data_IF_652642120577
#
_entry.id   IF_652642120577
#
_cell.length_a   1.000
_cell.length_b   1.000
_cell.length_c   1.000
_cell.angle_alpha   90.00
_cell.angle_beta   90.00
_cell.angle_gamma   90.00
#
_symmetry.space_group_name_H-M   'P 1'
#
loop_
_entity.id
_entity.type
_entity.pdbx_description
1 polymer ?
#
# COMPACT_ATOMS: atom_id res chain seq x y z
N UNK A 1 1.29 -15.47 18.84
CA UNK A 1 1.35 -15.13 17.86
C UNK A 1 3.03 -15.48 17.34
N UNK A 2 2.77 -16.17 16.25
CA UNK A 2 4.31 -16.87 16.22
C UNK A 2 4.91 -15.98 15.41
N UNK A 3 6.79 -16.47 15.96
CA UNK A 3 7.45 -15.21 15.18
C UNK A 3 7.52 -14.82 13.84
N UNK A 4 7.45 -13.48 13.83
CA UNK A 4 6.82 -12.94 12.36
C UNK A 4 5.74 -12.89 12.12
N UNK A 5 4.95 -14.07 13.01
CA UNK A 5 3.59 -14.11 12.45
C UNK A 5 2.33 -12.88 12.80
N UNK A 6 1.36 -13.23 12.43
CA UNK A 6 0.02 -12.32 12.70
C UNK A 6 -1.18 -13.30 13.89
N UNK A 7 -1.88 -12.03 14.34
CA UNK A 7 -3.13 -12.65 15.30
C UNK A 7 -4.21 -13.49 14.38
N UNK A 8 -4.97 -14.62 14.86
CA UNK A 8 -6.26 -15.07 14.40
C UNK A 8 -7.15 -14.25 14.73
N UNK A 9 -8.35 -13.88 13.38
CA UNK A 9 -9.07 -13.07 13.31
C UNK A 9 -8.60 -11.49 12.79
N UNK A 10 -9.87 -10.92 12.60
CA UNK A 10 -9.54 -9.04 12.26
C UNK A 10 -8.03 -8.97 12.96
N UNK A 11 -7.56 -8.34 11.81
CA UNK A 11 -6.73 -7.34 12.11
C UNK A 11 -6.28 -6.15 11.06
N UNK A 12 -5.23 -5.44 11.34
CA UNK A 12 -5.16 -4.49 10.11
C UNK A 12 -6.31 -3.59 9.88
N UNK A 13 -7.12 -2.83 10.99
CA UNK A 13 -8.61 -2.33 10.62
C UNK A 13 -7.86 -1.34 10.30
N UNK A 14 -8.59 -0.37 8.94
CA UNK A 14 -8.52 0.64 8.24
C UNK A 14 -10.32 1.29 7.90
N UNK A 15 -9.99 2.53 7.29
CA UNK A 15 -11.27 3.36 6.74
C UNK A 15 -10.89 3.62 5.35
N UNK A 16 -12.06 2.34 4.67
CA UNK A 16 -12.49 3.21 3.36
C UNK A 16 -12.40 4.41 3.11
N UNK A 17 -11.47 5.35 2.22
CA UNK A 17 -11.50 6.97 2.39
C UNK A 17 -12.82 7.17 1.74
N UNK A 18 -13.26 6.39 0.50
CA UNK A 18 -14.14 7.02 -0.57
C UNK A 18 -15.55 6.73 -0.32
N UNK A 19 -15.84 6.01 1.05
CA UNK A 19 -16.76 5.18 1.02
C UNK A 19 -16.61 5.54 2.60
N UNK A 20 -17.79 6.46 3.26
CA UNK A 20 -17.81 6.81 4.98
C UNK A 20 -18.35 5.57 5.48
N UNK A 21 -17.63 6.00 6.73
CA UNK A 21 -18.41 4.51 7.90
C UNK A 21 -18.02 2.96 7.06
N UNK A 22 -16.79 2.60 6.27
CA UNK A 22 -16.71 1.35 5.90
C UNK A 22 -15.45 1.04 6.15
N UNK A 23 -15.34 -0.01 7.06
CA UNK A 23 -14.14 -1.02 7.70
C UNK A 23 -13.74 -1.86 6.41
N UNK A 24 -12.59 -1.60 6.54
CA UNK A 24 -11.31 -2.51 5.96
C UNK A 24 -10.73 -2.87 7.14
N UNK A 25 -10.30 -4.89 7.08
CA UNK A 25 -9.48 -5.23 7.45
C UNK A 25 -9.06 -6.80 6.68
N UNK A 26 -8.16 -7.48 7.34
CA UNK A 26 -7.71 -8.76 6.98
C UNK A 26 -7.75 -9.77 8.26
N UNK A 27 -8.36 -10.73 7.41
CA UNK A 27 -7.99 -12.22 8.43
C UNK A 27 -6.94 -13.39 7.94
N UNK A 28 -5.98 -13.56 8.19
CA UNK A 28 -4.98 -15.13 8.34
C UNK A 28 -5.94 -15.94 7.83
N UNK A 29 -5.29 -16.84 6.99
CA UNK A 29 -5.83 -17.75 6.21
C UNK A 29 -5.19 -19.18 6.40
N UNK A 30 -3.78 -19.10 7.52
CA UNK A 30 -3.09 -19.87 7.36
C UNK A 30 -2.91 -19.71 8.86
N UNK A 31 -3.56 -19.56 9.40
CA UNK A 31 -3.65 -19.42 11.52
C UNK A 31 -2.70 -18.24 11.97
N UNK A 32 -2.07 -17.34 10.73
CA UNK A 32 -1.36 -16.24 11.11
C UNK A 32 0.74 -16.95 11.11
N UNK A 33 0.32 -18.20 11.00
CA UNK A 33 2.33 -18.68 10.87
C UNK A 33 2.75 -19.13 9.07
N UNK A 34 3.88 -18.61 9.19
CA UNK A 34 4.33 -18.13 7.91
C UNK A 34 5.00 -19.57 7.22
N UNK A 35 5.20 -20.57 8.50
CA UNK A 35 5.54 -22.29 7.92
C UNK A 35 3.92 -23.11 7.54
N UNK A 36 3.25 -22.48 7.51
CA UNK A 36 1.92 -22.83 6.67
C UNK A 36 1.85 -22.59 5.28
N UNK A 37 2.04 -23.67 4.52
CA UNK A 37 2.03 -23.44 3.26
C UNK A 37 0.46 -23.38 2.53
N UNK A 38 -0.02 -21.79 2.15
CA UNK A 38 -1.30 -21.65 1.30
C UNK A 38 -1.09 -21.13 -0.08
N UNK A 39 -2.31 -20.88 -0.74
CA UNK A 39 -2.18 -20.15 -1.82
C UNK A 39 -2.43 -18.76 -1.86
N UNK A 40 -2.97 -18.51 -0.31
CA UNK A 40 -3.45 -17.04 -0.37
C UNK A 40 -3.68 -16.98 1.49
N UNK A 41 -2.14 -16.02 1.59
CA UNK A 41 -1.91 -16.11 3.34
C UNK A 41 -2.98 -14.97 4.13
N UNK A 42 -3.78 -14.19 2.94
CA UNK A 42 -4.82 -13.19 4.00
C UNK A 42 -5.88 -13.35 2.53
N UNK A 43 -7.12 -13.01 3.62
CA UNK A 43 -8.55 -12.61 3.03
C UNK A 43 -8.97 -11.40 3.66
N UNK A 44 -9.52 -10.20 2.51
CA UNK A 44 -9.44 -8.85 3.40
C UNK A 44 -10.86 -8.70 3.43
N UNK A 45 -11.69 -7.84 3.76
CA UNK A 45 -12.76 -7.79 4.03
C UNK A 45 -13.36 -6.83 4.15
N UNK A 46 -14.18 -6.46 4.12
CA UNK A 46 -15.38 -4.85 4.08
C UNK A 46 -16.60 -5.00 4.79
N UNK A 47 -16.65 -3.95 5.57
CA UNK A 47 -17.81 -3.87 6.38
C UNK A 47 -18.09 -2.84 6.54
N UNK A 48 -19.63 -2.06 6.45
CA UNK A 48 -20.12 -1.11 6.36
C UNK A 48 -21.00 -0.64 7.61
N UNK A 49 -21.48 0.19 7.63
CA UNK A 49 -22.18 0.48 9.15
C UNK A 49 -23.61 0.31 8.47
N UNK A 50 -24.17 -0.38 10.06
CA UNK A 50 -24.48 -0.11 11.23
C UNK A 50 -23.07 -1.40 11.86
N UNK A 51 -22.37 -1.56 10.78
CA UNK A 51 -21.35 -2.98 11.09
C UNK A 51 -22.13 -4.21 11.86
N UNK A 52 -23.33 -4.83 11.57
CA UNK A 52 -24.35 -5.70 12.45
C UNK A 52 -24.27 -6.60 10.90
N UNK A 53 -23.87 -6.25 9.72
CA UNK A 53 -24.24 -7.12 8.39
C UNK A 53 -23.16 -8.24 8.17
N UNK A 54 -23.19 -8.79 7.16
CA UNK A 54 -22.22 -9.71 7.19
C UNK A 54 -20.90 -9.01 6.13
N UNK A 55 -19.49 -9.27 6.52
CA UNK A 55 -18.64 -8.91 6.00
C UNK A 55 -18.20 -9.21 4.33
N UNK A 56 -17.88 -8.46 3.44
CA UNK A 56 -18.06 -8.60 1.72
C UNK A 56 -16.54 -8.64 1.82
N UNK A 57 -16.15 -10.44 1.52
CA UNK A 57 -14.51 -10.57 0.64
C UNK A 57 -14.18 -9.63 -0.18
N UNK A 58 -13.17 -8.98 -0.23
CA UNK A 58 -12.76 -7.83 -1.23
C UNK A 58 -11.48 -7.93 -1.93
N UNK A 59 -10.57 -8.91 -1.41
CA UNK A 59 -9.35 -9.41 -1.65
C UNK A 59 -8.94 -11.05 -1.12
N UNK A 60 -8.08 -11.47 -1.89
CA UNK A 60 -6.98 -12.61 -1.47
C UNK A 60 -5.60 -12.07 -1.71
N UNK A 61 -4.68 -12.03 -1.05
CA UNK A 61 -2.96 -11.68 -0.98
C UNK A 61 -2.43 -13.06 -0.83
N UNK A 62 -1.65 -13.49 -1.78
CA UNK A 62 -0.67 -14.17 -1.80
C UNK A 62 0.22 -14.45 -0.76
N UNK A 63 0.87 -13.02 -0.67
CA UNK A 63 1.47 -12.95 0.95
C UNK A 63 0.55 -12.23 1.93
N UNK A 64 1.52 -11.16 2.89
CA UNK A 64 0.66 -10.31 4.20
C UNK A 64 0.15 -9.53 3.59
N UNK A 65 -1.36 -9.38 3.60
CA UNK A 65 -1.79 -7.99 3.74
C UNK A 65 -1.13 -6.99 4.50
N UNK A 66 -0.59 -5.50 4.06
CA UNK A 66 -0.17 -4.85 5.07
C UNK A 66 -0.98 -3.23 5.48
N UNK A 67 -2.29 -3.11 4.32
CA UNK A 67 -3.11 -2.37 4.50
C UNK A 67 -3.13 -1.75 2.76
N UNK A 68 -4.14 -0.67 2.73
CA UNK A 68 -4.51 -0.29 1.29
C UNK A 68 -3.75 1.60 1.39
N UNK A 69 -3.11 2.27 0.56
CA UNK A 69 -3.27 3.64 0.04
C UNK A 69 -4.28 3.90 -0.72
N UNK A 70 -5.32 4.51 -0.16
CA UNK A 70 -6.69 5.48 -0.64
C UNK A 70 -6.17 6.38 -1.47
N UNK A 71 -6.97 6.29 -3.08
CA UNK A 71 -6.96 7.78 -3.81
C UNK A 71 -8.66 8.88 -3.44
N UNK A 72 -8.35 9.14 -3.72
CA UNK A 72 -9.84 10.30 -3.72
C UNK A 72 -10.49 9.45 -5.03
N UNK A 73 -10.15 8.39 -6.15
CA UNK A 73 -10.49 8.06 -7.21
C UNK A 73 -11.38 6.99 -6.73
N UNK A 74 -12.22 6.26 -6.13
CA UNK A 74 -12.90 4.64 -6.01
C UNK A 74 -12.14 3.63 -6.78
N UNK A 75 -12.09 4.15 -8.00
CA UNK A 75 -11.57 2.96 -8.96
C UNK A 75 -9.81 2.70 -8.48
N UNK A 76 -9.33 4.03 -7.87
CA UNK A 76 -7.83 2.99 -7.66
C UNK A 76 -7.60 3.59 -6.04
N UNK A 77 -6.80 2.06 -5.77
CA UNK A 77 -6.45 2.02 -4.31
C UNK A 77 -4.98 1.39 -4.71
N UNK A 78 -3.62 1.64 -3.91
CA UNK A 78 -3.00 0.87 -3.45
C UNK A 78 -2.90 0.00 -2.99
N UNK A 79 -2.40 -1.46 -2.79
CA UNK A 79 -2.47 -2.75 -2.02
C UNK A 79 -1.23 -3.09 -1.34
N UNK A 80 -0.73 -3.22 -0.75
CA UNK A 80 0.11 -3.41 -0.14
C UNK A 80 0.35 -4.93 0.35
N UNK A 81 1.04 -5.86 -0.19
CA UNK A 81 1.80 -7.08 0.46
C UNK A 81 2.92 -6.89 0.83
N UNK A 82 3.30 -8.19 1.98
CA UNK A 82 4.86 -7.89 2.70
C UNK A 82 5.42 -9.40 2.46
N UNK A 83 6.22 -10.35 2.16
CA UNK A 83 6.86 -11.44 2.51
C UNK A 83 7.94 -11.38 3.12
N UNK A 84 7.89 -11.65 4.26
CA UNK A 84 8.44 -11.16 5.67
C UNK A 84 9.97 -12.43 5.75
N UNK A 85 9.42 -13.51 5.35
CA UNK A 85 10.72 -14.12 5.12
C UNK A 85 11.65 -14.19 3.47
N UNK A 86 11.38 -13.82 2.76
CA UNK A 86 12.11 -13.10 1.90
C UNK A 86 12.42 -12.00 1.34
N UNK A 87 11.99 -11.02 2.95
CA UNK A 87 12.30 -9.34 2.88
C UNK A 87 11.58 -8.46 1.59
N UNK A 88 10.43 -9.06 1.24
CA UNK A 88 9.68 -8.75 -0.36
C UNK A 88 8.59 -8.01 -0.49
N UNK A 89 8.36 -6.71 -0.91
CA UNK A 89 7.09 -6.19 -0.89
C UNK A 89 6.65 -5.86 -2.35
N UNK A 90 5.41 -6.44 -2.29
CA UNK A 90 4.55 -5.84 -3.90
C UNK A 90 3.45 -4.68 -3.52
N UNK A 91 2.98 -3.77 -4.42
CA UNK A 91 2.39 -2.93 -4.15
C UNK A 91 1.53 -3.11 -5.78
N UNK A 92 0.25 -3.20 -5.29
CA UNK A 92 -0.75 -3.03 -6.52
C UNK A 92 -1.78 -2.13 -6.72
N UNK A 93 -1.82 -1.85 -7.83
CA UNK A 93 -2.99 -0.60 -8.63
C UNK A 93 -4.10 -1.57 -8.34
N UNK A 94 -4.83 -1.11 -7.20
CA UNK A 94 -6.41 -1.81 -7.39
C UNK A 94 -7.85 -1.50 -7.88
N UNK A 95 -8.97 -2.24 -8.18
CA UNK A 95 -10.22 -1.04 -7.83
C UNK A 95 -11.24 -2.11 -6.92
N UNK A 96 -11.24 -1.71 -5.35
CA UNK A 96 -12.07 -2.32 -4.73
C UNK A 96 -13.14 -2.75 -4.62
N UNK A 97 -13.87 -2.21 -5.83
CA UNK A 97 -15.29 -2.40 -6.21
C UNK A 97 -15.50 -3.77 -7.39
N UNK A 98 -14.37 -4.01 -7.43
CA UNK A 98 -13.91 -5.25 -8.79
C UNK A 98 -13.05 -6.14 -8.46
N UNK A 99 -13.72 -6.88 -7.09
CA UNK A 99 -12.26 -7.56 -6.32
C UNK A 99 -12.07 -8.98 -7.30
N UNK A 100 -12.86 -9.14 -8.45
CA UNK A 100 -12.52 -10.46 -9.64
C UNK A 100 -11.56 -9.25 -10.36
N UNK A 101 -11.60 -8.52 -10.71
CA UNK A 101 -10.30 -7.86 -11.33
C UNK A 101 -8.90 -7.83 -11.12
N UNK A 102 -8.21 -8.46 -11.60
CA UNK A 102 -6.66 -8.96 -11.29
C UNK A 102 -6.08 -7.02 -11.18
N UNK A 103 -5.52 -6.75 -10.20
CA UNK A 103 -4.53 -5.39 -9.58
C UNK A 103 -3.49 -5.47 -10.35
N UNK A 104 -3.21 -4.40 -11.28
CA UNK A 104 -2.00 -4.29 -11.71
C UNK A 104 -0.54 -3.94 -10.93
N UNK A 105 0.50 -5.04 -11.36
CA UNK A 105 1.35 -4.90 -10.71
C UNK A 105 2.47 -3.34 -10.90
N UNK A 106 2.48 -2.99 -9.53
CA UNK A 106 3.22 -1.66 -9.37
C UNK A 106 4.51 -1.69 -9.10
N UNK A 107 5.12 -2.30 -8.06
CA UNK A 107 6.11 -2.73 -7.19
C UNK A 107 6.46 -4.09 -6.94
N UNK A 108 7.27 -4.66 -7.32
CA UNK A 108 8.05 -6.06 -7.21
C UNK A 108 9.69 -6.21 -6.28
N UNK A 109 9.65 -5.89 -5.11
CA UNK A 109 11.38 -5.72 -5.03
C UNK A 109 11.52 -6.36 -3.54
N UNK A 110 12.69 -6.14 -3.08
CA UNK A 110 13.19 -6.18 -1.91
C UNK A 110 13.00 -5.17 -1.24
N UNK A 111 12.34 -5.38 0.00
CA UNK A 111 12.47 -4.31 1.13
C UNK A 111 13.75 -3.63 1.61
N UNK A 112 14.95 -4.46 1.61
CA UNK A 112 16.44 -3.75 1.90
C UNK A 112 16.97 -3.44 0.53
N UNK A 113 16.48 -3.49 -0.71
CA UNK A 113 16.65 -2.47 -2.16
C UNK A 113 16.91 -0.82 -1.76
N UNK A 114 17.46 -0.15 -0.83
CA UNK A 114 17.83 1.02 -0.60
C UNK A 114 17.60 2.14 -1.65
N UNK A 115 18.71 1.66 -2.39
CA UNK A 115 19.37 2.76 -3.72
C UNK A 115 17.89 2.88 -4.77
N UNK A 116 17.39 1.91 -5.09
CA UNK A 116 16.37 1.80 -5.88
C UNK A 116 14.87 1.77 -5.07
N UNK A 117 14.77 2.46 -3.87
CA UNK A 117 13.94 2.56 -3.23
C UNK A 117 13.11 3.63 -4.09
N UNK A 118 11.36 3.31 -4.83
CA UNK A 118 10.56 4.03 -5.37
C UNK A 118 10.15 5.35 -4.31
N UNK A 119 10.49 5.10 -3.45
CA UNK A 119 9.98 6.39 -1.95
C UNK A 119 8.44 5.62 -1.64
N UNK A 120 7.82 6.52 -0.51
CA UNK A 120 6.39 6.51 -0.07
C UNK A 120 5.71 7.08 -1.02
N UNK A 121 4.04 6.76 -0.93
CA UNK A 121 3.26 7.89 -1.53
C UNK A 121 2.92 9.23 -0.73
N UNK A 122 2.77 10.40 -1.26
CA UNK A 122 2.59 11.41 -0.46
C UNK A 122 1.03 11.41 -0.06
N UNK A 123 1.04 11.60 0.50
CA UNK A 123 -0.45 11.79 0.93
C UNK A 123 -1.34 13.56 0.83
N UNK A 124 -2.42 13.85 1.07
CA UNK A 124 -3.39 14.57 1.44
C UNK A 124 -4.63 14.81 1.93
N UNK A 125 -4.75 15.57 2.65
CA UNK A 125 -6.32 15.55 3.75
C UNK A 125 -7.97 15.96 2.08
N UNK A 126 -8.99 14.97 2.22
CA UNK A 126 -9.90 15.38 1.96
C UNK A 126 -11.08 16.52 2.60
N UNK A 127 -11.55 16.98 2.26
CA UNK A 127 -12.55 18.02 3.10
C UNK A 127 -13.24 17.07 4.28
N UNK A 128 -13.49 15.58 4.27
CA UNK A 128 -14.25 14.67 4.90
C UNK A 128 -13.18 14.43 5.80
N UNK A 129 -11.69 14.77 6.14
CA UNK A 129 -11.03 14.47 7.00
C UNK A 129 -10.09 13.04 6.94
N UNK A 130 -10.52 12.13 5.80
CA UNK A 130 -9.46 11.43 5.41
C UNK A 130 -8.60 11.69 4.46
N UNK A 131 -7.58 11.04 4.81
CA UNK A 131 -6.29 10.48 4.04
C UNK A 131 -6.27 10.13 3.08
N UNK A 132 -5.69 10.46 1.95
CA UNK A 132 -5.78 9.78 0.70
C UNK A 132 -4.18 10.18 -0.31
N UNK A 133 -3.87 9.73 -1.11
CA UNK A 133 -3.10 9.80 -2.38
C UNK A 133 -2.84 11.36 -2.91
N UNK A 134 -1.90 11.68 -2.56
CA UNK A 134 -2.20 13.05 -3.63
C UNK A 134 -2.27 12.31 -4.92
N UNK A 135 -3.36 13.17 -5.66
CA UNK A 135 -3.12 12.84 -7.12
C UNK A 135 -2.98 14.45 -8.09
N UNK A 136 -2.59 14.43 -8.73
CA UNK A 136 -3.01 14.95 -10.02
C UNK A 136 -2.63 14.71 -11.27
N UNK A 137 -4.31 14.71 -12.04
CA UNK A 137 -4.64 13.75 -12.90
C UNK A 137 -4.56 12.27 -12.81
N UNK A 138 -3.47 12.17 -13.82
CA UNK A 138 -3.03 10.56 -13.99
C UNK A 138 -1.82 10.55 -13.47
N UNK A 139 -1.09 11.22 -12.31
CA UNK A 139 -0.25 10.90 -11.67
C UNK A 139 -0.21 11.36 -10.15
N UNK A 140 0.70 10.45 -9.50
CA UNK A 140 0.61 10.24 -8.02
C UNK A 140 2.18 10.80 -7.36
N UNK A 141 2.47 10.82 -6.92
CA UNK A 141 3.81 11.91 -5.97
C UNK A 141 4.00 10.50 -4.96
N UNK A 142 5.86 10.61 -5.16
CA UNK A 142 6.47 9.53 -3.99
C UNK A 142 7.29 11.00 -3.53
N UNK A 143 7.54 10.52 -2.05
CA UNK A 143 8.52 10.96 -1.36
C UNK A 143 9.53 10.14 -0.76
N UNK A 144 10.78 9.75 -1.08
CA UNK A 144 11.49 8.96 -0.16
C UNK A 144 13.43 9.58 0.21
N UNK A 145 13.82 8.58 1.53
CA UNK A 145 15.39 9.09 1.52
C UNK A 145 16.13 9.54 0.75
N UNK A 146 16.05 8.43 -0.47
CA UNK A 146 16.95 8.36 -1.35
C UNK A 146 18.29 7.98 -1.35
N UNK A 147 18.45 7.17 -0.64
CA UNK A 147 20.23 6.65 -0.45
C UNK A 147 20.88 6.10 -1.34
N UNK A 148 21.91 6.54 -1.61
CA UNK A 148 23.10 6.78 -2.12
C UNK A 148 24.71 6.41 -2.36
N UNK A 149 25.44 6.77 -2.63
CA UNK A 149 26.62 6.18 -2.38
C UNK A 149 27.43 7.49 -2.39
N UNK A 150 26.69 8.75 -2.03
CA UNK A 150 26.90 9.86 -2.35
C UNK A 150 26.00 10.40 -0.73
N UNK A 151 25.40 9.07 0.01
CA UNK A 151 24.82 9.85 1.39
C UNK A 151 23.17 9.68 1.03
N UNK A 152 22.57 9.75 2.20
CA UNK A 152 20.72 10.32 1.48
C UNK A 152 20.65 11.50 0.81
N UNK A 153 19.90 11.40 0.02
CA UNK A 153 19.71 12.80 -0.95
C UNK A 153 17.77 12.52 -1.21
N UNK A 154 17.43 13.02 -0.55
CA UNK A 154 16.01 12.68 -0.41
C UNK A 154 15.43 13.51 -1.59
N UNK A 155 14.27 12.94 -2.12
CA UNK A 155 13.72 13.01 -3.37
C UNK A 155 12.45 13.38 -3.49
N UNK A 156 11.42 14.00 -4.85
CA UNK A 156 10.08 13.78 -4.75
C UNK A 156 10.21 13.57 -6.05
N UNK A 157 9.55 12.62 -6.59
CA UNK A 157 8.93 12.22 -7.74
C UNK A 157 7.46 12.11 -8.07
N UNK A 158 7.32 12.18 -9.30
CA UNK A 158 6.32 11.84 -9.92
C UNK A 158 6.05 10.65 -10.63
N UNK A 159 4.47 10.01 -10.33
CA UNK A 159 4.98 8.54 -11.01
C UNK A 159 3.13 9.01 -12.16
N UNK A 160 3.41 8.43 -13.19
CA UNK A 160 2.33 8.37 -14.29
C UNK A 160 1.57 7.13 -13.96
N UNK A 161 0.25 7.20 -13.50
CA UNK A 161 -0.32 5.53 -13.05
C UNK A 161 -0.59 5.08 -14.75
N UNK A 162 -0.29 5.83 -15.84
CA UNK A 162 -0.87 5.05 -16.99
C UNK A 162 0.37 3.98 -17.61
N UNK A 163 1.48 4.89 -17.67
CA UNK A 163 2.95 4.05 -18.06
C UNK A 163 3.59 3.39 -16.84
N UNK A 164 3.23 3.64 -15.49
CA UNK A 164 4.41 3.15 -13.99
C UNK A 164 5.58 4.12 -13.93
N UNK A 165 5.75 4.98 -15.49
CA UNK A 165 7.20 5.65 -14.95
C UNK A 165 6.97 6.74 -14.02
N UNK A 166 8.01 7.01 -13.29
CA UNK A 166 8.12 8.32 -12.41
C UNK A 166 9.59 8.91 -13.22
N UNK A 167 9.02 10.23 -13.10
CA UNK A 167 9.98 11.34 -13.09
C UNK A 167 10.49 12.13 -12.00
N UNK A 168 11.38 12.51 -11.67
CA UNK A 168 12.61 12.88 -10.31
C UNK A 168 12.13 14.43 -10.41
N UNK A 169 11.21 15.20 -9.89
CA UNK A 169 10.92 16.68 -9.51
C UNK A 169 11.88 17.32 -9.16
N UNK A 170 12.65 16.46 -7.76
CA UNK A 170 13.12 17.27 -6.88
C UNK A 170 14.06 16.42 -6.28
N UNK A 171 15.64 16.95 -6.07
CA UNK A 171 15.86 15.52 -5.12
C UNK A 171 17.74 16.51 -4.69
N UNK A 172 17.59 16.57 -3.17
CA UNK A 172 18.59 16.88 -2.61
C UNK A 172 19.90 17.11 -3.25
N UNK A 173 20.79 18.38 -3.09
CA UNK A 173 22.33 18.09 -3.17
C UNK A 173 23.34 17.10 -2.65
N UNK A 174 24.21 17.17 -2.78
CA UNK A 174 25.08 16.16 -1.99
C UNK A 174 25.30 16.28 -0.62
N UNK A 175 25.23 18.30 -0.71
CA UNK A 175 26.36 19.00 0.53
C UNK A 175 24.75 19.16 1.65
N UNK A 176 23.46 19.27 1.17
CA UNK A 176 22.55 19.51 2.02
C UNK A 176 21.56 18.24 2.15
N UNK A 177 20.51 18.49 3.27
CA UNK A 177 19.56 17.76 3.87
C UNK A 177 18.25 18.53 3.45
N UNK A 178 17.48 18.30 2.03
CA UNK A 178 16.54 19.02 2.52
C UNK A 178 15.57 17.97 1.23
N UNK A 179 13.96 18.21 1.81
CA UNK A 179 12.96 17.04 1.51
C UNK A 179 11.58 17.30 2.02
N UNK A 180 10.96 16.62 0.83
CA UNK A 180 9.78 17.09 0.73
C UNK A 180 8.73 17.50 1.95
N UNK A 181 7.64 18.30 2.14
CA UNK A 181 6.89 18.61 3.38
C UNK A 181 5.37 18.20 3.23
#
# INVERSE_FOLDING_TARGET
VPVHGVPEGPRGFDWRATDPATLVYAEALDKGDWKVSVPHRDRVLMLKAPFNGKPVEIARTAQRFEGYAWTADPAVAFQYENDENRHWVQTRIVDVDQPKKEGRLLWDMSSDELYGDPGNLVFTRLPTGAQVVRQDGNHVFLSGRGASPQGDRPFLDRLDLGSLKSERLFRSSADAYEQFL
#
